data_IF_135998136036
#
_entry.id   IF_135998136036
#
_cell.length_a   1.000
_cell.length_b   1.000
_cell.length_c   1.000
_cell.angle_alpha   90.00
_cell.angle_beta   90.00
_cell.angle_gamma   90.00
#
_symmetry.space_group_name_H-M   'P 1'
#
loop_
_entity.id
_entity.type
_entity.pdbx_description
1 polymer ?
#
# COMPACT_ATOMS: atom_id res chain seq x y z
N UNK A 1 11.69 -12.49 84.14
CA UNK A 1 11.56 -13.66 83.10
C UNK A 1 10.00 -13.97 82.76
N UNK A 2 9.78 -13.84 81.59
CA UNK A 2 10.76 -13.70 79.86
C UNK A 2 9.33 -13.68 79.11
N UNK A 3 9.59 -12.51 78.05
CA UNK A 3 9.46 -12.65 76.78
C UNK A 3 8.11 -12.63 76.55
N UNK A 4 7.50 -11.47 75.90
CA UNK A 4 6.58 -11.19 74.81
C UNK A 4 7.11 -11.11 73.64
N UNK A 5 6.36 -11.91 72.56
CA UNK A 5 6.58 -11.05 71.21
C UNK A 5 7.45 -12.40 70.11
N UNK A 6 7.30 -13.02 69.19
CA UNK A 6 6.39 -12.43 67.66
C UNK A 6 5.47 -13.16 67.01
N UNK A 7 4.87 -12.51 66.61
CA UNK A 7 3.25 -12.69 65.52
C UNK A 7 4.48 -12.85 64.14
N UNK A 8 4.41 -14.01 63.89
CA UNK A 8 4.58 -14.85 62.89
C UNK A 8 4.20 -14.87 61.64
N UNK A 9 4.70 -13.71 60.63
CA UNK A 9 4.35 -13.65 59.30
C UNK A 9 4.31 -14.86 58.42
N UNK A 10 3.82 -15.75 58.50
CA UNK A 10 4.01 -16.78 57.44
C UNK A 10 2.83 -16.66 56.10
N UNK A 11 3.68 -15.82 55.55
CA UNK A 11 3.25 -15.17 54.07
C UNK A 11 2.97 -16.76 52.90
N UNK A 12 2.20 -16.90 53.02
CA UNK A 12 1.99 -18.28 52.25
C UNK A 12 0.97 -17.76 50.99
N UNK A 13 1.33 -17.08 49.69
CA UNK A 13 0.94 -16.97 48.70
C UNK A 13 -1.00 -17.70 48.69
N UNK A 14 -1.34 -16.81 48.38
CA UNK A 14 -2.97 -16.87 48.35
C UNK A 14 -3.54 -16.17 47.22
N UNK A 15 -2.94 -16.27 46.40
CA UNK A 15 -3.55 -15.24 45.42
C UNK A 15 -5.25 -15.64 44.90
N UNK A 16 -5.90 -14.49 45.01
CA UNK A 16 -7.51 -14.42 45.25
C UNK A 16 -8.15 -14.69 43.95
N UNK A 17 -8.84 -15.42 43.75
CA UNK A 17 -9.35 -15.93 42.65
C UNK A 17 -9.81 -15.06 41.52
N UNK A 18 -9.91 -13.94 42.01
CA UNK A 18 -9.92 -12.72 41.46
C UNK A 18 -8.73 -12.36 40.06
N UNK A 19 -7.69 -12.56 41.19
CA UNK A 19 -6.28 -11.95 40.66
C UNK A 19 -6.02 -13.33 39.55
N UNK A 20 -6.07 -14.66 39.38
CA UNK A 20 -6.06 -15.36 38.49
C UNK A 20 -6.92 -14.95 37.15
N UNK A 21 -8.41 -14.15 37.68
CA UNK A 21 -9.44 -14.12 36.62
C UNK A 21 -8.45 -12.85 35.75
N UNK A 22 -7.66 -11.46 36.27
CA UNK A 22 -7.32 -10.93 35.88
C UNK A 22 -6.28 -11.13 35.22
N UNK A 23 -5.43 -12.22 35.85
CA UNK A 23 -4.44 -12.47 35.04
C UNK A 23 -4.43 -13.22 33.83
N UNK A 24 -5.72 -14.06 33.62
CA UNK A 24 -5.91 -14.82 32.36
C UNK A 24 -7.08 -13.61 31.37
N UNK A 25 -7.82 -12.62 31.59
CA UNK A 25 -7.97 -11.81 31.18
C UNK A 25 -7.15 -10.76 30.20
N UNK A 26 -5.76 -10.68 30.91
CA UNK A 26 -4.90 -9.88 30.75
C UNK A 26 -4.16 -10.79 29.16
N UNK A 27 -3.54 -11.80 29.70
CA UNK A 27 -3.07 -12.94 29.04
C UNK A 27 -3.48 -12.72 27.43
N UNK A 28 -4.99 -13.02 27.65
CA UNK A 28 -6.25 -13.34 26.34
C UNK A 28 -5.93 -11.78 25.92
N UNK A 29 -6.15 -10.64 26.30
CA UNK A 29 -5.74 -9.59 25.46
C UNK A 29 -4.89 -9.35 24.86
N UNK A 30 -3.40 -9.85 25.72
CA UNK A 30 -2.14 -9.55 25.30
C UNK A 30 -1.35 -10.54 24.25
N UNK A 31 -2.01 -11.68 24.08
CA UNK A 31 -2.42 -12.88 22.98
C UNK A 31 -3.01 -12.24 21.39
N UNK A 32 -4.23 -11.66 21.78
CA UNK A 32 -4.60 -10.53 21.10
C UNK A 32 -4.00 -9.85 20.03
N UNK A 33 -3.42 -8.80 21.10
CA UNK A 33 -2.79 -8.15 20.27
C UNK A 33 -1.63 -8.67 19.72
N UNK A 34 -0.61 -9.56 20.25
CA UNK A 34 0.22 -10.12 19.00
C UNK A 34 -0.11 -11.17 17.60
N UNK A 35 -1.21 -11.49 17.76
CA UNK A 35 -2.08 -12.04 16.77
C UNK A 35 -2.39 -10.84 15.65
N UNK A 36 -3.48 -9.41 16.31
CA UNK A 36 -3.65 -8.74 15.53
C UNK A 36 -2.29 -7.83 14.96
N UNK A 37 -0.74 -7.71 15.16
CA UNK A 37 0.34 -7.30 14.73
C UNK A 37 0.88 -7.94 13.77
N UNK A 38 0.52 -9.35 14.15
CA UNK A 38 0.42 -10.47 12.85
C UNK A 38 -0.35 -10.02 11.80
N UNK A 39 -1.87 -10.17 11.80
CA UNK A 39 -2.49 -10.14 10.72
C UNK A 39 -2.65 -8.53 10.03
N UNK A 40 -1.98 -7.70 10.75
CA UNK A 40 -2.06 -5.87 9.95
C UNK A 40 -0.55 -6.51 9.07
N UNK A 41 0.11 -7.02 9.17
CA UNK A 41 1.51 -7.36 8.07
C UNK A 41 0.98 -8.23 7.00
N UNK A 42 -0.32 -9.11 6.91
CA UNK A 42 -0.79 -10.20 6.14
C UNK A 42 -1.73 -9.39 5.13
N UNK A 43 -2.85 -8.33 5.90
CA UNK A 43 -3.07 -7.84 4.48
C UNK A 43 -2.65 -6.80 4.06
N UNK A 44 -1.47 -5.96 4.58
CA UNK A 44 -0.29 -5.11 3.60
C UNK A 44 -0.04 -5.97 2.38
N UNK A 45 0.59 -6.98 2.78
CA UNK A 45 1.28 -8.05 1.76
C UNK A 45 -0.57 -8.38 0.48
N UNK A 46 -1.27 -8.70 1.01
CA UNK A 46 -2.23 -8.94 0.07
C UNK A 46 -2.73 -7.80 -0.64
N UNK A 47 -2.90 -6.43 -0.15
CA UNK A 47 -3.33 -5.30 -0.60
C UNK A 47 -1.55 -5.08 -1.95
N UNK A 48 -0.57 -5.30 -1.81
CA UNK A 48 0.41 -5.16 -2.52
C UNK A 48 0.12 -5.83 -3.82
N UNK A 49 0.22 -7.48 -3.20
CA UNK A 49 -0.11 -8.50 -4.27
C UNK A 49 -1.71 -8.13 -5.32
N UNK A 50 -2.60 -7.88 -4.82
CA UNK A 50 -3.91 -7.74 -5.46
C UNK A 50 -3.59 -5.99 -6.48
N UNK A 51 -2.73 -4.77 -5.84
CA UNK A 51 -2.13 -4.13 -6.44
C UNK A 51 -1.18 -4.38 -7.31
N UNK A 52 -0.50 -5.18 -7.60
CA UNK A 52 0.54 -6.00 -8.81
C UNK A 52 -0.44 -6.85 -9.86
N UNK A 53 -1.20 -7.54 -9.08
CA UNK A 53 -2.48 -7.61 -10.41
C UNK A 53 -3.42 -7.00 -11.10
N UNK A 54 -3.78 -6.14 -10.34
CA UNK A 54 -4.46 -5.41 -11.37
C UNK A 54 -3.64 -4.01 -12.16
N UNK A 55 -2.26 -3.66 -12.28
CA UNK A 55 -1.83 -3.21 -12.91
C UNK A 55 -1.23 -4.56 -13.46
N UNK A 56 -0.51 -5.52 -13.94
CA UNK A 56 -0.44 -7.07 -14.52
C UNK A 56 -1.46 -7.02 -15.45
N UNK A 57 -2.68 -7.24 -14.82
CA UNK A 57 -4.40 -7.52 -15.64
C UNK A 57 -4.48 -6.65 -16.88
N UNK A 58 -3.76 -5.39 -16.52
CA UNK A 58 -4.40 -4.02 -17.46
C UNK A 58 -3.38 -3.91 -18.47
N UNK A 59 -2.02 -4.39 -18.17
CA UNK A 59 -0.93 -4.63 -18.86
C UNK A 59 -1.16 -5.70 -20.26
N UNK A 60 -1.34 -6.91 -19.66
CA UNK A 60 -1.87 -8.15 -20.32
C UNK A 60 -3.13 -8.24 -21.10
N UNK A 61 -4.20 -6.91 -20.46
CA UNK A 61 -5.68 -7.01 -21.05
C UNK A 61 -5.35 -6.02 -22.79
N UNK A 62 -4.06 -5.11 -22.79
CA UNK A 62 -3.61 -4.21 -23.45
C UNK A 62 -2.34 -5.03 -24.48
N UNK A 63 -1.84 -5.99 -24.16
CA UNK A 63 -1.15 -6.98 -25.04
C UNK A 63 -1.61 -7.87 -25.75
N UNK A 64 -2.97 -8.51 -25.20
CA UNK A 64 -3.75 -9.13 -25.61
C UNK A 64 -4.53 -8.74 -27.06
N UNK A 65 -5.07 -7.80 -26.81
CA UNK A 65 -5.52 -6.31 -27.77
C UNK A 65 -4.37 -6.32 -28.52
N UNK A 66 -3.17 -5.44 -28.83
CA UNK A 66 -2.27 -5.91 -29.54
C UNK A 66 -2.35 -6.75 -30.55
N UNK A 67 -2.05 -8.17 -29.66
CA UNK A 67 -1.88 -9.56 -30.14
C UNK A 67 -3.27 -9.77 -31.77
N UNK A 68 -4.78 -9.39 -30.79
CA UNK A 68 -5.54 -9.53 -32.31
C UNK A 68 -6.07 -8.83 -33.13
N UNK A 69 -5.22 -7.42 -32.75
CA UNK A 69 -5.10 -6.44 -34.00
C UNK A 69 -3.88 -7.02 -34.68
N UNK A 70 -2.79 -7.61 -34.25
CA UNK A 70 -1.76 -7.83 -35.29
C UNK A 70 -2.69 -8.97 -36.08
N UNK A 71 -3.11 -10.01 -35.52
CA UNK A 71 -3.91 -11.01 -36.13
C UNK A 71 -4.98 -10.80 -37.47
N UNK A 72 -5.18 -9.20 -38.04
CA UNK A 72 -6.01 -8.44 -38.52
C UNK A 72 -7.60 -9.35 -38.03
N UNK A 73 -7.74 -9.04 -36.90
CA UNK A 73 -9.14 -9.46 -36.30
C UNK A 73 -10.05 -8.24 -36.19
N UNK A 74 -9.23 -6.92 -36.28
CA UNK A 74 -9.52 -5.98 -36.06
C UNK A 74 -9.44 -5.03 -36.96
N UNK A 75 -10.24 -4.89 -38.27
CA UNK A 75 -9.70 -4.29 -39.25
C UNK A 75 -10.28 -2.77 -39.75
N UNK A 76 -10.98 -1.94 -38.56
CA UNK A 76 -11.30 -0.93 -38.70
C UNK A 76 -10.24 -0.10 -37.46
N UNK A 77 -9.76 1.20 -38.12
CA UNK A 77 -8.42 1.26 -38.09
C UNK A 77 -9.12 2.42 -36.98
N UNK A 78 -10.47 2.71 -36.77
CA UNK A 78 -11.34 3.64 -36.19
C UNK A 78 -11.73 2.65 -34.59
N UNK A 79 -12.02 1.79 -35.03
CA UNK A 79 -12.18 0.87 -33.68
C UNK A 79 -10.98 0.38 -33.32
N UNK A 80 -9.74 0.43 -34.01
CA UNK A 80 -8.58 0.09 -33.61
C UNK A 80 -8.21 1.50 -32.26
N UNK A 81 -8.14 2.51 -32.87
CA UNK A 81 -7.76 3.78 -32.00
C UNK A 81 -8.42 3.74 -30.70
N UNK A 82 -10.06 4.11 -30.73
CA UNK A 82 -10.51 4.00 -29.53
C UNK A 82 -10.64 2.85 -28.47
N UNK A 83 -9.97 1.79 -28.97
CA UNK A 83 -9.99 0.58 -28.19
C UNK A 83 -8.79 0.73 -27.47
N UNK A 84 -7.59 0.80 -27.99
CA UNK A 84 -6.24 1.18 -28.06
C UNK A 84 -6.05 1.91 -27.30
N UNK A 85 -7.20 3.26 -27.09
CA UNK A 85 -6.82 4.52 -26.29
C UNK A 85 -7.59 4.17 -24.97
N UNK A 86 -8.78 3.31 -24.63
CA UNK A 86 -9.61 2.70 -23.95
C UNK A 86 -8.60 1.58 -22.67
N UNK A 87 -7.96 0.68 -23.95
CA UNK A 87 -6.76 -0.09 -22.91
C UNK A 87 -5.32 0.86 -22.17
N UNK A 88 -5.16 1.78 -22.83
CA UNK A 88 -4.21 2.64 -22.50
C UNK A 88 -4.91 3.63 -21.05
N UNK A 89 -5.94 4.15 -21.16
CA UNK A 89 -6.15 4.86 -20.22
C UNK A 89 -6.39 4.05 -18.90
N UNK A 90 -6.70 2.94 -19.09
CA UNK A 90 -6.95 1.45 -17.74
C UNK A 90 -5.88 1.53 -17.46
N UNK A 91 -4.55 1.25 -17.93
CA UNK A 91 -3.18 1.13 -17.69
C UNK A 91 -2.93 2.29 -17.10
N UNK A 92 -3.16 3.91 -17.51
CA UNK A 92 -3.21 4.56 -16.41
C UNK A 92 -4.14 4.81 -15.13
N UNK A 93 -5.18 4.53 -15.30
CA UNK A 93 -5.81 4.14 -14.30
C UNK A 93 -5.13 3.50 -13.35
N UNK A 94 -5.07 2.12 -13.47
CA UNK A 94 -4.39 1.02 -12.55
C UNK A 94 -3.18 1.74 -11.91
N UNK A 95 -1.80 2.82 -12.29
CA UNK A 95 -1.18 3.50 -12.06
C UNK A 95 -1.77 4.17 -11.28
N UNK A 96 -2.34 5.07 -11.22
CA UNK A 96 -3.06 6.32 -10.45
C UNK A 96 -3.49 5.44 -8.99
N UNK A 97 -4.23 4.50 -8.98
CA UNK A 97 -5.08 3.92 -7.83
C UNK A 97 -3.81 3.60 -7.48
N UNK A 98 -2.81 2.75 -8.08
CA UNK A 98 -1.16 2.34 -7.24
C UNK A 98 -0.80 3.87 -6.65
N UNK A 99 -0.51 4.51 -7.02
CA UNK A 99 -0.06 5.95 -6.75
C UNK A 99 -0.58 6.49 -5.85
N UNK A 100 -2.04 6.52 -5.21
CA UNK A 100 -3.01 7.15 -4.58
C UNK A 100 -2.98 6.28 -3.38
N UNK A 101 -2.56 4.85 -3.29
CA UNK A 101 -2.50 4.10 -2.18
C UNK A 101 -1.44 4.40 -1.96
N UNK A 102 -0.48 4.78 -2.18
CA UNK A 102 1.51 4.63 -2.11
C UNK A 102 1.24 6.24 -1.17
N UNK A 103 0.19 7.04 -1.31
CA UNK A 103 0.50 8.59 -0.81
C UNK A 103 -0.24 7.88 0.47
N UNK A 104 -1.67 7.69 0.41
CA UNK A 104 -2.23 7.15 1.60
C UNK A 104 -0.79 6.32 2.55
N UNK A 105 -0.30 6.05 2.62
CA UNK A 105 0.93 5.16 3.12
C UNK A 105 0.18 3.43 3.34
N UNK A 106 -0.39 3.04 2.60
CA UNK A 106 -0.64 1.48 2.65
C UNK A 106 -0.04 1.02 1.98
N UNK A 107 1.23 1.18 1.30
CA UNK A 107 1.74 0.29 0.75
C UNK A 107 3.78 0.22 0.87
N UNK A 108 4.34 -0.42 1.15
CA UNK A 108 5.84 -0.20 1.91
C UNK A 108 6.76 0.73 0.90
N UNK A 109 7.00 1.97 1.26
CA UNK A 109 7.60 3.18 0.42
C UNK A 109 8.97 2.81 -0.15
N UNK A 110 9.52 2.21 0.03
CA UNK A 110 10.44 1.34 -0.56
C UNK A 110 10.64 0.79 -1.44
N UNK A 111 9.92 -0.58 -1.12
CA UNK A 111 9.38 -1.60 -1.88
C UNK A 111 9.06 -0.84 -2.91
N UNK A 112 7.66 0.23 -3.10
CA UNK A 112 7.05 0.57 -4.18
C UNK A 112 7.98 1.31 -5.02
N UNK A 113 8.71 2.20 -4.38
CA UNK A 113 9.49 2.89 -5.66
C UNK A 113 10.55 1.92 -5.76
N UNK A 114 11.08 0.85 -5.69
CA UNK A 114 12.03 0.10 -6.68
C UNK A 114 11.11 -0.56 -7.36
N UNK A 115 10.29 -0.85 -7.37
CA UNK A 115 9.18 -1.97 -8.50
C UNK A 115 8.59 -0.93 -9.07
N UNK A 116 8.43 0.36 -9.08
CA UNK A 116 7.48 1.45 -9.94
C UNK A 116 8.11 2.61 -10.42
N UNK A 117 9.48 3.02 -10.39
CA UNK A 117 9.93 4.14 -10.44
C UNK A 117 10.02 4.17 -11.95
N UNK A 118 10.60 3.27 -12.53
CA UNK A 118 10.95 2.57 -14.06
C UNK A 118 9.89 2.72 -14.86
N UNK A 119 8.79 1.79 -14.40
CA UNK A 119 7.66 1.53 -14.74
C UNK A 119 6.65 2.97 -15.38
N UNK A 120 6.60 3.99 -13.76
CA UNK A 120 6.08 4.86 -13.79
C UNK A 120 6.74 5.85 -15.23
N UNK A 121 7.89 6.02 -14.84
CA UNK A 121 8.55 7.10 -15.74
C UNK A 121 8.57 7.15 -17.50
N UNK A 122 8.62 5.74 -17.50
CA UNK A 122 7.70 4.57 -19.18
C UNK A 122 6.87 5.62 -19.48
N UNK A 123 5.65 5.38 -18.40
CA UNK A 123 4.27 6.01 -18.88
C UNK A 123 4.62 7.56 -19.52
N UNK A 124 5.10 8.26 -18.87
CA UNK A 124 5.84 9.81 -19.26
C UNK A 124 6.53 10.01 -20.55
N UNK A 125 7.14 8.87 -20.76
CA UNK A 125 8.44 8.94 -21.73
C UNK A 125 7.89 8.31 -23.18
N UNK A 126 6.45 7.46 -23.29
CA UNK A 126 5.24 7.12 -24.30
C UNK A 126 4.76 8.59 -24.80
N UNK A 127 4.46 8.94 -26.06
CA UNK A 127 3.90 10.19 -26.60
C UNK A 127 2.02 9.72 -26.58
N UNK A 128 2.09 8.39 -26.76
CA UNK A 128 0.66 7.95 -26.39
C UNK A 128 0.03 8.32 -25.51
N UNK A 129 0.58 7.67 -24.13
CA UNK A 129 0.32 8.06 -23.14
C UNK A 129 0.50 9.30 -22.85
N UNK A 130 1.14 10.02 -22.94
CA UNK A 130 1.52 11.74 -22.43
C UNK A 130 0.45 12.01 -23.37
N UNK A 131 -0.48 12.17 -24.36
CA UNK A 131 -1.52 12.40 -24.67
C UNK A 131 -2.99 12.56 -23.74
N UNK A 132 -2.74 11.09 -23.65
CA UNK A 132 -4.05 10.67 -22.68
C UNK A 132 -3.85 11.29 -20.91
N UNK A 133 -2.57 11.51 -20.87
CA UNK A 133 -2.38 12.32 -19.34
C UNK A 133 -2.50 13.46 -19.20
N UNK A 134 -2.21 14.47 -20.55
CA UNK A 134 -2.29 16.03 -20.39
C UNK A 134 -3.65 16.05 -21.12
N UNK A 135 -4.89 14.62 -21.56
CA UNK A 135 -6.36 15.35 -22.09
C UNK A 135 -7.34 16.10 -20.99
N UNK A 136 -6.72 16.37 -19.64
CA UNK A 136 -7.67 16.96 -18.70
C UNK A 136 -6.80 17.09 -17.73
N UNK A 137 -6.38 18.12 -16.93
CA UNK A 137 -5.45 18.72 -16.12
C UNK A 137 -5.94 18.37 -14.61
N UNK A 138 -7.20 17.47 -14.62
CA UNK A 138 -8.17 16.86 -13.15
C UNK A 138 -7.85 15.18 -13.27
N UNK A 139 -7.07 14.48 -14.43
CA UNK A 139 -7.17 13.32 -14.44
C UNK A 139 -5.80 13.27 -14.03
N UNK A 140 -5.57 11.82 -13.84
CA UNK A 140 -4.50 11.40 -13.34
C UNK A 140 -3.60 11.94 -12.24
N UNK A 141 -4.08 12.63 -11.07
CA UNK A 141 -3.03 13.49 -10.42
C UNK A 141 -2.23 12.94 -9.10
N UNK A 142 -2.96 11.91 -9.18
CA UNK A 142 -1.43 10.76 -7.96
C UNK A 142 -0.43 10.38 -8.85
N UNK A 143 -0.54 9.74 -9.85
CA UNK A 143 0.46 9.58 -10.95
C UNK A 143 1.06 10.50 -11.29
N UNK A 144 1.10 11.47 -12.21
CA UNK A 144 1.35 13.19 -11.62
C UNK A 144 2.28 13.48 -10.77
N UNK A 145 1.43 13.54 -9.66
CA UNK A 145 2.44 13.77 -8.32
C UNK A 145 3.50 12.87 -7.94
N UNK A 146 3.15 11.37 -8.34
CA UNK A 146 4.04 10.73 -7.80
C UNK A 146 5.78 10.44 -9.07
N UNK A 147 5.28 10.92 -10.37
CA UNK A 147 6.33 11.11 -11.31
C UNK A 147 7.32 12.14 -10.86
N UNK A 148 6.35 12.89 -10.86
CA UNK A 148 7.46 14.50 -10.28
C UNK A 148 8.57 14.13 -9.08
N UNK A 149 7.71 13.59 -7.92
CA UNK A 149 8.22 12.65 -6.83
C UNK A 149 9.54 11.90 -7.02
N UNK A 150 9.41 11.14 -7.70
CA UNK A 150 10.38 10.24 -8.52
C UNK A 150 11.53 10.34 -9.05
N UNK A 151 11.17 11.53 -10.22
CA UNK A 151 12.40 12.01 -11.05
C UNK A 151 12.98 13.48 -10.03
N UNK A 152 12.33 14.01 -9.16
CA UNK A 152 12.93 15.41 -8.29
C UNK A 152 13.52 14.63 -6.97
N UNK A 153 14.40 14.94 -6.59
CA UNK A 153 15.74 14.49 -5.49
C UNK A 153 14.91 15.09 -4.50
N UNK A 154 14.75 16.12 -4.77
CA UNK A 154 14.32 17.69 -3.67
C UNK A 154 13.01 17.07 -3.01
N UNK A 155 11.95 17.01 -4.48
CA UNK A 155 10.39 16.49 -3.48
C UNK A 155 10.26 15.15 -2.68
N UNK A 156 11.06 13.92 -3.28
CA UNK A 156 11.20 13.22 -2.52
C UNK A 156 11.88 13.02 -1.35
N UNK A 157 12.53 14.27 -1.02
CA UNK A 157 12.99 14.47 0.35
C UNK A 157 11.83 14.91 1.31
N UNK A 158 11.50 16.50 1.05
CA UNK A 158 10.48 17.07 1.38
C UNK A 158 9.35 15.85 1.70
N UNK A 159 8.45 15.15 0.59
CA UNK A 159 7.40 14.12 1.15
C UNK A 159 7.79 12.73 2.14
N UNK A 160 8.84 12.52 2.40
CA UNK A 160 9.88 11.98 3.19
C UNK A 160 9.20 12.29 4.70
N UNK A 161 9.98 13.64 4.66
CA UNK A 161 9.66 14.32 6.05
C UNK A 161 8.19 14.83 6.43
N UNK A 162 7.77 15.15 5.69
CA UNK A 162 6.04 15.25 5.48
C UNK A 162 5.45 14.08 5.84
N UNK A 163 5.65 13.08 5.52
CA UNK A 163 4.98 11.73 6.07
C UNK A 163 5.78 11.07 7.35
N UNK A 164 6.84 11.32 7.66
CA UNK A 164 7.46 11.16 8.62
C UNK A 164 7.19 12.24 9.54
N UNK A 165 6.62 13.37 9.77
CA UNK A 165 6.33 14.13 10.84
C UNK A 165 4.49 13.80 11.07
N UNK A 166 3.43 13.92 10.16
CA UNK A 166 2.67 12.73 9.75
C UNK A 166 2.54 12.12 11.07
N UNK A 167 3.61 11.04 10.75
CA UNK A 167 3.62 9.60 11.75
C UNK A 167 3.82 9.76 12.98
N UNK A 168 4.32 10.81 13.53
CA UNK A 168 4.77 11.24 14.92
C UNK A 168 3.61 11.77 15.21
N UNK A 169 2.98 12.75 14.25
CA UNK A 169 1.65 12.97 15.15
C UNK A 169 0.61 12.17 15.77
N UNK A 170 0.59 10.67 15.18
CA UNK A 170 -0.50 9.96 15.31
C UNK A 170 -0.13 9.14 16.60
N UNK A 171 0.96 9.02 17.31
CA UNK A 171 1.50 8.34 18.49
C UNK A 171 1.40 9.11 19.55
#
# INVERSE_FOLDING_TARGET
>A
MTTTIPIDNGFLFGYSLRDCLLALSLFVSFCALLRARSSFKNSRGDSELKLYEIIAKSENDFLNFNERANKNEIKDEQEYNIFSTAYRTNILNAYDIACQRYIDGKLDVKRFKKTYRERISSLFSDVEYIKIINSTNLSFVALKTINEELNNQELSQIFLAVKRWWRGLTH
#
